data_IF_344070353481
#
_entry.id   IF_344070353481
#
_cell.length_a   1.000
_cell.length_b   1.000
_cell.length_c   1.000
_cell.angle_alpha   90.00
_cell.angle_beta   90.00
_cell.angle_gamma   90.00
#
_symmetry.space_group_name_H-M   'P 1'
#
loop_
_entity.id
_entity.type
_entity.pdbx_description
1 polymer ?
#
# COMPACT_ATOMS: atom_id res chain seq x y z
N UNK A 1 -0.45 -26.65 19.13
CA UNK A 1 -1.12 -26.70 17.88
C UNK A 1 -0.01 -25.80 17.38
N UNK A 2 0.46 -26.18 16.35
CA UNK A 2 0.60 -25.32 14.99
C UNK A 2 -0.61 -24.38 14.79
N UNK A 3 -0.65 -23.06 14.73
CA UNK A 3 -1.11 -21.67 14.29
C UNK A 3 -0.87 -22.49 12.61
N UNK A 4 -2.13 -22.67 12.22
CA UNK A 4 -2.10 -22.86 10.52
C UNK A 4 -2.10 -21.54 9.83
N UNK A 5 -1.49 -21.57 9.24
CA UNK A 5 -0.77 -20.38 8.42
C UNK A 5 -2.18 -20.26 6.92
N UNK A 6 -2.76 -19.30 6.70
CA UNK A 6 -4.02 -18.94 5.74
C UNK A 6 -3.00 -17.95 4.84
N UNK A 7 -2.27 -18.28 3.74
CA UNK A 7 -2.19 -17.42 2.52
C UNK A 7 -3.19 -16.75 2.26
N UNK A 8 -4.16 -17.03 2.61
CA UNK A 8 -5.55 -16.00 2.11
C UNK A 8 -5.29 -14.48 3.27
N UNK A 9 -4.92 -15.00 4.35
CA UNK A 9 -5.36 -13.46 5.10
C UNK A 9 -4.00 -12.33 4.53
N UNK A 10 -2.65 -12.95 4.04
CA UNK A 10 -1.36 -12.00 3.61
C UNK A 10 -2.37 -11.10 2.45
N UNK A 11 -3.26 -11.99 1.56
CA UNK A 11 -3.50 -10.94 0.24
C UNK A 11 -5.02 -10.07 0.73
N UNK A 12 -5.67 -10.82 1.84
CA UNK A 12 -6.73 -9.78 2.39
C UNK A 12 -5.95 -8.70 3.41
N UNK A 13 -5.05 -8.78 3.89
CA UNK A 13 -4.36 -7.76 3.83
C UNK A 13 -3.71 -6.65 3.59
N UNK A 14 -3.26 -7.33 1.90
CA UNK A 14 -3.06 -6.51 0.68
C UNK A 14 -4.23 -5.59 0.04
N UNK A 15 -5.04 -6.40 0.01
CA UNK A 15 -6.62 -6.23 -0.18
C UNK A 15 -6.60 -4.85 0.57
N UNK A 16 -6.29 -4.56 1.98
CA UNK A 16 -7.35 -3.79 2.97
C UNK A 16 -5.65 -2.36 2.87
N UNK A 17 -4.79 -2.72 2.41
CA UNK A 17 -3.63 -1.65 2.54
C UNK A 17 -3.90 -1.11 0.84
N UNK A 18 -4.38 -1.42 -0.04
CA UNK A 18 -4.62 -0.86 -1.31
C UNK A 18 -6.16 0.07 -0.96
N UNK A 19 -7.13 -0.89 -0.83
CA UNK A 19 -8.28 -0.11 -0.23
C UNK A 19 -8.33 1.57 0.84
N UNK A 20 -6.95 1.27 1.45
CA UNK A 20 -6.58 2.72 2.69
C UNK A 20 -5.96 3.53 1.67
N UNK A 21 -5.27 2.50 0.75
CA UNK A 21 -4.25 3.56 -0.36
C UNK A 21 -5.93 4.48 -0.73
N UNK A 22 -6.20 3.82 -1.80
CA UNK A 22 -7.09 4.51 -2.89
C UNK A 22 -7.85 5.71 -1.45
N UNK A 23 -8.93 5.23 -0.40
CA UNK A 23 -9.33 6.04 0.20
C UNK A 23 -8.83 7.29 0.50
N UNK A 24 -7.33 7.42 1.03
CA UNK A 24 -6.51 8.34 1.41
C UNK A 24 -6.21 9.74 0.08
N UNK A 25 -5.60 8.97 -0.79
CA UNK A 25 -5.25 9.64 -1.78
C UNK A 25 -6.22 10.28 -2.43
N UNK A 26 -7.29 9.76 -2.41
CA UNK A 26 -8.89 10.42 -3.03
C UNK A 26 -9.46 11.31 -2.26
N UNK A 27 -8.91 11.41 -1.13
CA UNK A 27 -9.44 12.50 0.19
C UNK A 27 -8.58 13.94 -0.03
N UNK A 28 -7.17 13.33 -0.77
CA UNK A 28 -6.26 14.67 -1.05
C UNK A 28 -6.42 15.14 -2.11
N UNK A 29 -6.67 14.55 -3.27
CA UNK A 29 -7.15 14.90 -4.16
C UNK A 29 -8.34 15.82 -4.15
N UNK A 30 -9.51 15.30 -3.37
CA UNK A 30 -11.17 16.44 -3.35
C UNK A 30 -10.67 17.25 -2.77
N UNK A 31 -9.88 17.40 -2.06
CA UNK A 31 -9.36 19.14 -1.03
C UNK A 31 -8.76 19.40 -1.14
N UNK A 32 -7.65 19.07 -1.88
CA UNK A 32 -6.66 20.31 -2.74
C UNK A 32 -7.04 21.07 -3.72
N UNK A 33 -6.49 22.07 -3.55
CA UNK A 33 -6.84 23.20 -5.05
C UNK A 33 -5.61 23.48 -5.88
N UNK A 34 -4.93 22.80 -5.61
CA UNK A 34 -3.40 22.51 -6.68
C UNK A 34 -4.22 21.53 -7.81
N UNK A 35 -4.13 21.96 -9.06
CA UNK A 35 -3.99 21.34 -10.05
C UNK A 35 -3.47 20.13 -10.18
N UNK A 36 -2.17 20.28 -10.16
CA UNK A 36 -0.98 19.14 -10.00
C UNK A 36 -0.62 18.20 -9.04
N UNK A 37 -1.00 19.13 -7.99
CA UNK A 37 -0.95 17.73 -6.81
C UNK A 37 -2.34 16.95 -6.87
N UNK A 38 -3.39 17.90 -6.99
CA UNK A 38 -4.96 16.47 -7.22
C UNK A 38 -4.60 15.72 -8.47
N UNK A 39 -4.18 16.17 -9.73
CA UNK A 39 -3.90 14.96 -10.61
C UNK A 39 -2.80 13.86 -10.13
N UNK A 40 -1.89 14.16 -9.57
CA UNK A 40 -1.02 13.53 -8.65
C UNK A 40 -1.67 11.71 -8.14
N UNK A 41 -2.55 12.72 -6.80
CA UNK A 41 -3.07 12.07 -6.21
C UNK A 41 -4.61 11.00 -6.68
N UNK A 42 -4.92 11.51 -7.72
CA UNK A 42 -5.98 10.99 -8.40
C UNK A 42 -5.36 9.16 -9.20
N UNK A 43 -3.98 10.08 -9.84
CA UNK A 43 -3.51 8.98 -10.74
C UNK A 43 -2.87 8.16 -9.82
N UNK A 44 -2.51 8.19 -8.37
CA UNK A 44 -2.20 7.58 -7.38
C UNK A 44 -3.62 6.44 -6.52
N UNK A 45 -4.34 6.96 -6.77
CA UNK A 45 -6.03 6.42 -5.93
C UNK A 45 -6.37 5.44 -7.44
N UNK A 46 -6.05 5.67 -8.29
CA UNK A 46 -6.72 4.85 -9.57
C UNK A 46 -5.73 3.44 -9.79
N UNK A 47 -4.27 4.02 -9.69
CA UNK A 47 -3.36 2.77 -9.39
C UNK A 47 -3.62 1.31 -8.28
N UNK A 48 -4.02 2.13 -7.28
CA UNK A 48 -4.18 1.62 -5.83
C UNK A 48 -5.68 0.24 -6.23
N UNK A 49 -6.45 1.47 -7.03
CA UNK A 49 -7.95 0.43 -7.44
C UNK A 49 -7.36 -0.78 -8.38
N UNK A 50 -6.63 -0.92 -9.29
CA UNK A 50 -5.38 -1.62 -10.04
C UNK A 50 -5.01 -2.89 -9.35
N UNK A 51 -4.08 -2.31 -8.26
CA UNK A 51 -3.28 -2.92 -7.18
C UNK A 51 -4.23 -3.94 -6.29
N UNK A 52 -5.33 -3.46 -5.59
CA UNK A 52 -6.80 -3.78 -5.27
C UNK A 52 -7.27 -4.80 -6.01
N UNK A 53 -7.34 -4.66 -7.24
CA UNK A 53 -7.97 -6.01 -8.33
C UNK A 53 -7.69 -7.06 -8.45
N UNK A 54 -5.62 -6.65 -8.80
CA UNK A 54 -4.94 -8.09 -8.67
C UNK A 54 -4.84 -8.51 -7.72
N UNK A 55 -4.45 -8.33 -6.47
CA UNK A 55 -4.63 -9.03 -5.48
C UNK A 55 -5.92 -10.10 -4.79
N UNK A 56 -7.28 -9.10 -5.63
CA UNK A 56 -8.38 -10.02 -5.57
C UNK A 56 -8.57 -11.44 -5.94
N UNK A 57 -7.77 -10.67 -7.06
CA UNK A 57 -7.90 -11.93 -8.38
C UNK A 57 -6.70 -13.12 -7.51
N UNK A 58 -5.79 -12.76 -7.73
CA UNK A 58 -4.83 -13.79 -6.76
C UNK A 58 -5.19 -14.57 -5.68
N UNK A 59 -6.01 -14.12 -4.33
CA UNK A 59 -6.78 -14.25 -3.95
C UNK A 59 -8.22 -15.80 -3.89
N UNK A 60 -8.61 -15.12 -5.60
CA UNK A 60 -9.27 -16.24 -5.74
C UNK A 60 -8.34 -17.50 -6.78
N UNK A 61 -7.27 -17.37 -6.93
CA UNK A 61 -6.72 -18.42 -7.18
C UNK A 61 -5.81 -19.46 -6.43
N UNK A 62 -6.01 -18.79 -5.18
CA UNK A 62 -5.60 -19.47 -4.16
C UNK A 62 -6.23 -20.77 -3.54
N UNK A 63 -6.96 -21.76 -3.86
CA UNK A 63 -7.83 -22.45 -3.22
C UNK A 63 -7.17 -23.73 -2.25
N UNK A 64 -6.16 -23.67 -2.08
CA UNK A 64 -5.21 -24.75 -1.03
C UNK A 64 -3.47 -24.50 -1.02
N UNK A 65 -2.64 -23.66 -1.25
CA UNK A 65 -1.87 -23.90 -0.66
C UNK A 65 -1.16 -23.74 0.42
N UNK A 66 -0.52 -24.83 0.92
CA UNK A 66 0.19 -24.56 1.65
C UNK A 66 1.75 -24.44 1.56
N UNK A 67 2.53 -23.73 2.35
CA UNK A 67 4.04 -22.88 2.23
C UNK A 67 4.80 -24.40 2.19
N UNK A 68 5.99 -24.29 1.56
CA UNK A 68 6.64 -25.62 1.20
C UNK A 68 7.65 -25.73 2.93
N UNK A 69 7.80 -24.68 3.38
CA UNK A 69 8.57 -24.03 4.99
C UNK A 69 7.20 -23.91 6.18
N UNK A 70 7.47 -24.46 7.13
CA UNK A 70 6.63 -23.94 8.24
C UNK A 70 7.45 -22.57 9.21
N UNK A 71 6.53 -21.69 8.49
CA UNK A 71 6.76 -20.59 9.44
C UNK A 71 6.54 -20.37 10.81
N UNK A 72 7.16 -19.95 11.89
CA UNK A 72 7.35 -19.57 13.60
C UNK A 72 5.79 -18.69 13.44
N UNK A 73 4.76 -18.89 13.91
CA UNK A 73 3.19 -18.02 15.01
C UNK A 73 3.90 -17.01 15.11
N UNK A 74 4.99 -16.68 15.39
CA UNK A 74 5.34 -14.78 15.48
C UNK A 74 5.84 -14.61 14.48
N UNK A 75 5.97 -14.95 13.06
CA UNK A 75 6.20 -14.15 11.86
C UNK A 75 4.52 -13.69 11.45
N UNK A 76 3.93 -14.45 11.86
CA UNK A 76 2.06 -14.21 11.11
C UNK A 76 1.80 -12.97 12.11
N UNK A 77 2.06 -13.08 13.26
CA UNK A 77 1.50 -11.34 14.05
C UNK A 77 2.22 -10.65 13.58
N UNK A 78 3.49 -10.84 13.02
CA UNK A 78 4.50 -9.52 12.78
C UNK A 78 3.57 -9.40 11.60
N UNK A 79 3.21 -10.06 10.39
CA UNK A 79 2.70 -9.58 9.24
C UNK A 79 1.28 -8.73 9.77
N UNK A 80 0.61 -9.52 10.57
CA UNK A 80 -0.61 -9.13 10.96
C UNK A 80 -0.51 -7.00 11.14
N UNK A 81 0.31 -7.58 12.52
CA UNK A 81 0.93 -6.48 13.46
C UNK A 81 1.36 -4.98 12.61
N UNK A 82 2.57 -5.72 11.39
CA UNK A 82 2.87 -4.58 10.45
C UNK A 82 1.20 -3.97 9.39
N UNK A 83 0.45 -4.72 9.21
CA UNK A 83 -0.53 -4.46 8.41
C UNK A 83 -1.65 -3.67 8.66
N UNK A 84 -1.74 -3.81 9.74
CA UNK A 84 -2.24 -2.88 11.38
C UNK A 84 -2.30 -1.61 11.39
N UNK A 85 -0.53 -1.62 11.31
CA UNK A 85 0.00 -0.27 11.89
C UNK A 85 0.13 0.79 9.88
N UNK A 86 -0.54 0.01 8.92
CA UNK A 86 -0.84 0.75 7.84
C UNK A 86 -1.71 1.14 8.15
N UNK A 87 -2.31 2.41 8.59
CA UNK A 87 -3.54 3.21 8.75
C UNK A 87 -3.41 4.12 8.66
N UNK A 88 -4.46 5.29 8.03
CA UNK A 88 -4.37 6.16 8.04
C UNK A 88 -5.01 7.42 9.43
N UNK A 89 -4.26 8.32 9.80
CA UNK A 89 -4.30 8.61 10.58
C UNK A 89 -5.59 10.03 10.39
N UNK A 90 -6.57 9.78 11.49
CA UNK A 90 -8.05 10.88 11.15
C UNK A 90 -6.88 12.33 11.21
N UNK A 91 -5.74 12.76 12.16
CA UNK A 91 -5.54 14.03 12.10
C UNK A 91 -4.73 14.65 11.05
N UNK A 92 -4.58 13.53 9.75
CA UNK A 92 -4.30 14.37 8.36
C UNK A 92 -5.16 14.93 7.45
N UNK A 93 -6.06 14.38 7.90
CA UNK A 93 -7.29 14.54 7.14
C UNK A 93 -8.18 16.27 7.69
N UNK A 94 -8.16 16.82 8.67
CA UNK A 94 -8.33 17.91 9.20
C UNK A 94 -7.42 19.33 8.31
N UNK A 95 -6.21 19.02 7.98
CA UNK A 95 -5.24 19.79 7.34
C UNK A 95 -5.23 19.76 5.61
N UNK A 96 -5.69 18.70 4.89
CA UNK A 96 -5.30 18.49 3.85
C UNK A 96 -5.26 19.63 2.79
N UNK A 97 -6.79 20.65 3.58
CA UNK A 97 -6.55 21.83 2.05
C UNK A 97 -5.66 23.20 2.60
N UNK A 98 -4.57 22.89 3.80
CA UNK A 98 -3.68 24.06 3.83
C UNK A 98 -2.13 23.62 3.04
N UNK A 99 -1.23 24.66 3.16
CA UNK A 99 -0.21 24.04 2.52
C UNK A 99 1.31 23.31 3.54
N UNK A 100 0.71 23.15 4.76
CA UNK A 100 1.36 22.55 5.66
C UNK A 100 0.43 21.47 5.46
N UNK A 101 -0.68 21.20 5.45
CA UNK A 101 -1.66 20.12 4.85
C UNK A 101 -0.87 19.13 3.66
N UNK A 102 -0.66 19.87 2.89
CA UNK A 102 0.15 19.12 1.57
C UNK A 102 1.01 18.23 1.96
N UNK A 103 2.15 19.28 2.25
CA UNK A 103 3.47 18.37 2.73
C UNK A 103 3.38 17.22 4.08
N UNK A 104 2.49 17.36 4.57
CA UNK A 104 2.33 16.48 5.67
C UNK A 104 1.52 15.06 4.97
N UNK A 105 0.37 15.06 3.89
CA UNK A 105 0.11 14.25 2.91
C UNK A 105 0.88 13.20 2.31
N UNK A 106 1.86 14.50 1.63
CA UNK A 106 2.85 14.01 0.99
C UNK A 106 3.87 12.87 1.65
N UNK A 107 4.49 13.60 2.63
CA UNK A 107 5.39 12.81 3.69
C UNK A 107 4.70 11.17 4.40
N UNK A 108 3.30 11.70 4.43
CA UNK A 108 2.53 10.39 4.95
C UNK A 108 2.69 9.59 3.54
N UNK A 109 2.58 9.95 2.46
CA UNK A 109 1.76 9.09 1.24
C UNK A 109 3.26 8.63 1.07
N UNK A 110 4.60 9.34 1.04
CA UNK A 110 5.74 8.10 1.04
C UNK A 110 6.21 7.79 1.92
N UNK A 111 5.83 7.44 3.07
CA UNK A 111 5.68 6.68 3.86
C UNK A 111 4.95 5.24 4.21
N UNK A 112 3.89 5.61 3.38
CA UNK A 112 2.98 4.72 3.01
C UNK A 112 3.54 3.62 1.89
N UNK A 113 3.76 4.26 0.43
CA UNK A 113 4.28 3.28 0.13
C UNK A 113 5.46 2.73 0.26
N UNK A 114 6.68 3.41 1.22
CA UNK A 114 7.60 2.66 1.65
C UNK A 114 7.09 1.26 2.29
N UNK A 115 6.18 1.31 3.33
CA UNK A 115 5.30 0.39 4.22
C UNK A 115 4.82 -0.48 3.20
N UNK A 116 4.06 -0.59 2.35
CA UNK A 116 3.54 -1.19 1.56
C UNK A 116 4.79 -2.27 0.47
N UNK A 117 5.90 -1.77 0.00
CA UNK A 117 6.94 -2.24 -0.77
C UNK A 117 7.57 -3.10 0.52
N UNK A 118 7.32 -2.74 1.68
CA UNK A 118 7.91 -3.91 2.87
C UNK A 118 7.32 -4.73 2.96
N UNK A 119 6.19 -4.61 2.83
CA UNK A 119 5.33 -5.79 3.18
C UNK A 119 5.11 -6.65 2.10
N UNK A 120 5.31 -5.97 0.90
CA UNK A 120 5.05 -7.22 -0.55
C UNK A 120 6.28 -7.67 -0.62
N UNK A 121 7.45 -7.37 -0.50
CA UNK A 121 8.40 -8.17 -0.08
C UNK A 121 8.40 -9.14 0.64
N UNK A 122 8.24 -9.01 2.10
CA UNK A 122 7.97 -9.88 3.14
C UNK A 122 7.11 -11.03 2.25
N UNK A 123 6.02 -10.84 2.00
CA UNK A 123 4.98 -11.70 1.14
C UNK A 123 5.46 -11.97 0.41
N UNK A 124 6.37 -12.22 -0.42
CA UNK A 124 7.07 -12.37 -1.76
C UNK A 124 7.44 -14.31 -1.42
N UNK A 125 7.99 -13.98 0.01
CA UNK A 125 8.32 -15.40 0.59
C UNK A 125 7.32 -16.48 0.85
N UNK A 126 6.12 -15.96 1.18
CA UNK A 126 4.99 -16.83 1.61
C UNK A 126 3.52 -17.14 0.59
N UNK A 127 4.01 -17.30 -0.73
CA UNK A 127 3.07 -16.87 -1.60
C UNK A 127 3.97 -17.68 -2.70
N UNK A 128 2.81 -18.68 -3.46
CA UNK A 128 3.55 -19.36 -4.54
C UNK A 128 4.04 -18.49 -5.77
N UNK A 129 5.44 -19.50 -6.10
CA UNK A 129 6.35 -18.98 -7.14
C UNK A 129 5.12 -18.23 -8.26
N UNK A 130 4.27 -19.03 -8.77
CA UNK A 130 3.75 -18.77 -10.27
C UNK A 130 3.03 -17.04 -9.70
N UNK A 131 3.72 -16.56 -8.37
CA UNK A 131 2.40 -15.55 -8.44
C UNK A 131 3.33 -13.90 -8.28
N UNK A 132 4.78 -14.97 -7.81
CA UNK A 132 6.10 -14.06 -7.35
C UNK A 132 6.26 -12.82 -8.77
N UNK A 133 6.00 -12.98 -9.85
CA UNK A 133 6.15 -11.69 -11.36
C UNK A 133 5.07 -10.71 -11.49
N UNK A 134 3.90 -11.42 -10.70
CA UNK A 134 2.65 -10.33 -10.62
C UNK A 134 3.24 -9.22 -8.90
N UNK A 135 3.75 -9.83 -8.38
CA UNK A 135 4.34 -9.41 -7.26
C UNK A 135 5.56 -8.23 -7.53
N UNK A 136 6.00 -8.60 -7.61
CA UNK A 136 7.46 -7.61 -8.33
C UNK A 136 7.28 -6.84 -9.04
N UNK A 137 6.41 -6.68 -10.20
CA UNK A 137 5.60 -6.29 -10.97
C UNK A 137 5.04 -4.86 -9.94
N UNK A 138 3.95 -5.09 -9.39
CA UNK A 138 3.28 -4.20 -8.28
C UNK A 138 4.24 -3.45 -7.62
N UNK A 139 5.23 -4.18 -6.53
CA UNK A 139 6.66 -3.63 -5.96
C UNK A 139 7.31 -2.11 -6.84
N UNK A 140 7.58 -2.96 -7.90
CA UNK A 140 8.27 -1.83 -9.05
C UNK A 140 7.15 -0.35 -8.98
N UNK A 141 5.93 -1.16 -9.47
CA UNK A 141 5.08 0.32 -9.70
C UNK A 141 4.72 1.32 -8.44
N UNK A 142 4.98 0.90 -6.78
CA UNK A 142 5.38 0.98 -5.97
C UNK A 142 6.39 2.22 -5.50
N UNK A 143 7.57 1.27 -5.96
CA UNK A 143 8.53 2.24 -6.13
C UNK A 143 8.58 3.53 -6.99
N UNK A 144 7.65 3.17 -8.10
CA UNK A 144 7.47 4.32 -9.26
C UNK A 144 6.71 5.80 -8.44
N UNK A 145 5.66 5.23 -7.82
CA UNK A 145 4.46 6.01 -6.68
C UNK A 145 5.86 7.03 -5.63
N UNK A 146 6.36 6.22 -4.80
CA UNK A 146 7.10 7.03 -4.26
C UNK A 146 8.32 7.83 -4.54
N UNK A 147 8.48 7.50 -6.37
CA UNK A 147 9.49 8.39 -6.68
C UNK A 147 8.76 9.87 -7.47
N UNK A 148 7.25 9.47 -7.34
CA UNK A 148 6.34 10.71 -8.31
C UNK A 148 6.37 11.52 -6.88
N UNK A 149 5.84 11.04 -5.51
CA UNK A 149 5.58 11.67 -4.37
C UNK A 149 6.60 12.47 -4.13
N UNK A 150 7.85 12.06 -4.07
CA UNK A 150 9.36 12.84 -3.31
C UNK A 150 9.23 13.96 -4.55
N UNK A 151 9.19 13.53 -6.00
CA UNK A 151 8.97 15.01 -6.77
C UNK A 151 8.32 15.77 -6.49
N UNK A 152 7.14 15.51 -6.08
CA UNK A 152 6.14 16.49 -5.68
C UNK A 152 6.73 17.55 -4.65
N UNK A 153 6.85 16.72 -3.53
CA UNK A 153 7.30 17.74 -2.22
C UNK A 153 8.72 18.13 -2.52
N UNK A 154 9.72 17.63 -3.36
CA UNK A 154 10.92 19.00 -3.99
C UNK A 154 10.40 20.00 -4.60
N UNK A 155 9.50 20.08 -5.34
CA UNK A 155 8.78 20.85 -6.55
C UNK A 155 8.15 22.05 -5.60
N UNK A 156 7.12 21.41 -4.38
CA UNK A 156 6.58 22.22 -3.55
C UNK A 156 7.52 22.62 -2.77
N UNK A 157 8.74 22.62 -1.73
CA UNK A 157 9.64 22.74 -1.16
C UNK A 157 10.74 24.09 -1.96
N UNK A 158 10.31 24.36 -3.13
CA UNK A 158 11.28 25.55 -4.05
C UNK A 158 10.70 26.90 -4.31
N UNK A 159 9.10 26.33 -4.06
CA UNK A 159 8.05 27.63 -4.50
C UNK A 159 8.29 28.33 -2.49
#
# INVERSE_FOLDING_TARGET
MGVFFDVSEVFQFAIRIEENGENFYRKVAEKNPDKEVKNLFTFLADEEVKHKKIFTEMLGKITKYEPSETYPGEYFEYLRSYADTIVFPPEIEKELGTSAGVLNALNFGIRRELDSIMYYIETRSVVPETQHQILDKIIQEERSHFVKLSRMKEQLNKK
#
